data_IF_230942384721
#
_entry.id   IF_230942384721
#
_cell.length_a   1.000
_cell.length_b   1.000
_cell.length_c   1.000
_cell.angle_alpha   90.00
_cell.angle_beta   90.00
_cell.angle_gamma   90.00
#
_symmetry.space_group_name_H-M   'P 1'
#
loop_
_entity.id
_entity.type
_entity.pdbx_description
1 polymer ?
#
# COMPACT_ATOMS: atom_id res chain seq x y z
N UNK A 1 -17.21 33.71 -21.81
CA UNK A 1 -16.46 33.66 -20.56
C UNK A 1 -15.12 32.46 -20.45
N UNK A 2 -14.28 32.56 -20.44
CA UNK A 2 -13.18 31.89 -20.50
C UNK A 2 -12.94 31.21 -18.80
N UNK A 3 -13.29 30.18 -18.92
CA UNK A 3 -12.48 29.48 -17.49
C UNK A 3 -10.90 29.39 -17.69
N UNK A 4 -10.44 30.68 -16.41
CA UNK A 4 -9.22 30.96 -16.44
C UNK A 4 -8.55 29.58 -15.81
N UNK A 5 -7.55 29.07 -16.07
CA UNK A 5 -7.09 27.65 -15.25
C UNK A 5 -5.70 27.87 -14.55
N UNK A 6 -6.03 29.63 -13.97
CA UNK A 6 -4.51 30.20 -13.19
C UNK A 6 -4.87 30.17 -11.67
N UNK A 7 -6.05 29.39 -11.29
CA UNK A 7 -6.54 29.11 -9.40
C UNK A 7 -5.09 28.10 -9.15
N UNK A 8 -3.89 28.97 -8.49
CA UNK A 8 -3.15 28.65 -7.77
C UNK A 8 -3.40 29.34 -6.34
N UNK A 9 -4.45 28.25 -6.11
CA UNK A 9 -4.63 28.35 -4.07
C UNK A 9 -3.55 28.99 -3.61
N UNK A 10 -3.67 29.78 -3.05
CA UNK A 10 -2.36 30.65 -2.26
C UNK A 10 -2.17 29.72 -0.61
N UNK A 11 -0.95 29.91 -0.39
CA UNK A 11 -0.26 28.50 0.08
C UNK A 11 -0.12 28.73 1.75
N UNK A 12 -1.36 29.56 1.87
CA UNK A 12 -2.01 29.48 3.40
C UNK A 12 -3.17 29.00 3.75
N UNK A 13 -4.36 29.16 2.22
CA UNK A 13 -5.20 28.38 1.96
C UNK A 13 -5.14 27.03 1.97
N UNK A 14 -3.74 26.51 1.05
CA UNK A 14 -3.45 25.12 0.84
C UNK A 14 -2.97 24.64 2.18
N UNK A 15 -2.10 25.30 3.37
CA UNK A 15 -1.68 24.81 4.42
C UNK A 15 -2.91 24.70 5.64
N UNK A 16 -4.11 25.90 5.49
CA UNK A 16 -5.15 25.55 6.40
C UNK A 16 -5.90 24.25 5.66
N UNK A 17 -5.79 23.98 4.74
CA UNK A 17 -6.60 23.04 4.01
C UNK A 17 -5.58 21.59 4.61
N UNK A 18 -4.45 21.83 4.43
CA UNK A 18 -3.87 20.57 5.16
C UNK A 18 -3.60 19.82 6.49
N UNK A 19 -4.02 20.96 7.14
CA UNK A 19 -3.74 21.30 8.82
C UNK A 19 -5.49 20.86 9.33
N UNK A 20 -6.34 20.88 8.26
CA UNK A 20 -7.59 19.74 8.28
C UNK A 20 -7.73 18.49 7.78
N UNK A 21 -6.63 18.19 6.95
CA UNK A 21 -6.75 16.95 6.19
C UNK A 21 -6.42 15.48 7.21
N UNK A 22 -7.71 14.98 7.65
CA UNK A 22 -7.35 13.38 7.94
C UNK A 22 -5.51 13.03 8.03
N UNK A 23 -4.90 12.69 8.73
CA UNK A 23 -3.56 11.76 8.26
C UNK A 23 -3.71 10.51 8.41
N UNK A 24 -4.19 9.98 6.85
CA UNK A 24 -4.82 8.75 6.61
C UNK A 24 -3.30 7.51 6.73
N UNK A 25 -1.61 7.98 6.65
CA UNK A 25 -0.89 7.14 6.99
C UNK A 25 -1.08 6.66 8.35
N UNK A 26 -1.18 7.48 8.80
CA UNK A 26 -2.08 6.86 10.57
C UNK A 26 -2.21 4.93 10.68
N UNK A 27 -2.98 4.83 9.21
CA UNK A 27 -3.79 3.51 8.66
C UNK A 27 -2.57 2.71 7.89
N UNK A 28 -1.47 3.08 7.65
CA UNK A 28 -1.07 1.83 6.83
C UNK A 28 -0.86 0.78 7.62
N UNK A 29 -0.83 -0.47 6.87
CA UNK A 29 -0.99 -1.52 7.28
C UNK A 29 -1.67 -2.41 7.79
N UNK A 30 -3.00 -1.36 7.61
CA UNK A 30 -4.48 -2.24 7.66
C UNK A 30 -4.91 -2.68 6.37
N UNK A 31 -5.69 -3.64 6.52
CA UNK A 31 -6.55 -4.25 5.18
C UNK A 31 -7.94 -3.79 5.77
N UNK A 32 -8.41 -3.05 5.09
CA UNK A 32 -9.88 -2.76 5.07
C UNK A 32 -11.07 -3.33 3.54
N UNK A 33 -12.33 -3.38 4.20
CA UNK A 33 -12.85 -3.52 3.50
C UNK A 33 -14.19 -2.96 3.99
N UNK A 34 -15.19 -2.71 3.23
CA UNK A 34 -16.98 -1.92 3.55
C UNK A 34 -18.12 -3.65 3.80
N UNK A 35 -18.91 -3.24 4.54
CA UNK A 35 -19.81 -3.93 5.00
C UNK A 35 -20.77 -4.31 3.78
N UNK A 36 -20.65 -3.91 2.66
CA UNK A 36 -21.71 -3.92 1.38
C UNK A 36 -20.52 -4.81 0.20
N UNK A 37 -19.28 -4.55 0.04
CA UNK A 37 -18.46 -5.21 -0.57
C UNK A 37 -17.62 -6.41 -0.39
N UNK A 38 -17.48 -7.33 -1.18
CA UNK A 38 -16.06 -8.19 -1.13
C UNK A 38 -14.29 -7.91 -1.28
N UNK A 39 -14.61 -6.63 -1.72
CA UNK A 39 -13.29 -5.85 -1.61
C UNK A 39 -12.54 -5.68 -0.88
N UNK A 40 -11.56 -5.42 -0.56
CA UNK A 40 -10.51 -5.48 0.39
C UNK A 40 -9.50 -5.08 0.16
N UNK A 41 -9.05 -3.62 0.32
CA UNK A 41 -7.87 -2.62 0.06
C UNK A 41 -6.96 -2.78 1.29
N UNK A 42 -5.52 -2.88 1.15
CA UNK A 42 -4.32 -2.40 1.43
C UNK A 42 -4.20 -0.96 1.95
N UNK A 43 -3.78 -0.77 3.07
CA UNK A 43 -4.07 0.88 3.30
C UNK A 43 -2.31 1.12 3.31
N UNK A 44 -1.78 2.08 2.05
CA UNK A 44 -0.34 2.35 2.03
C UNK A 44 -0.74 3.25 1.82
N UNK A 45 0.48 4.32 2.00
CA UNK A 45 1.15 6.13 1.92
C UNK A 45 0.05 6.82 2.24
N UNK A 46 -1.09 6.48 2.80
CA UNK A 46 -2.24 7.06 2.96
C UNK A 46 -3.65 6.89 1.86
N UNK A 47 -3.20 5.86 1.01
CA UNK A 47 -4.32 5.18 0.01
C UNK A 47 -4.72 4.16 0.25
N UNK A 48 -5.65 3.55 -0.26
CA UNK A 48 -6.14 2.97 -0.53
C UNK A 48 -5.77 2.17 -1.93
N UNK A 49 -5.27 0.85 -1.65
CA UNK A 49 -4.88 -0.06 -2.62
C UNK A 49 -5.58 -1.44 -2.92
N UNK A 50 -6.59 -1.99 -4.01
CA UNK A 50 -7.37 -2.73 -3.66
C UNK A 50 -6.66 -3.67 -4.19
N UNK A 51 -7.07 -4.92 -4.10
CA UNK A 51 -6.37 -6.66 -3.63
C UNK A 51 -7.42 -7.33 -5.15
N UNK A 52 -6.95 -7.37 -5.85
CA UNK A 52 -7.65 -7.78 -7.21
C UNK A 52 -7.86 -9.19 -7.04
N UNK A 53 -7.56 -10.15 -6.30
CA UNK A 53 -7.94 -11.32 -6.22
C UNK A 53 -7.66 -11.88 -4.71
N UNK A 54 -8.31 -13.27 -4.69
CA UNK A 54 -7.41 -13.74 -3.20
C UNK A 54 -6.18 -14.56 -3.30
N UNK A 55 -5.77 -14.67 -4.41
CA UNK A 55 -4.54 -15.67 -4.63
C UNK A 55 -3.71 -14.20 -4.61
N UNK A 56 -3.62 -13.47 -4.73
CA UNK A 56 -2.88 -12.21 -4.54
C UNK A 56 -2.80 -11.89 -2.89
N UNK A 57 -4.31 -11.78 -2.45
CA UNK A 57 -4.00 -11.76 -0.78
C UNK A 57 -3.03 -12.57 -0.30
N UNK A 58 -3.13 -14.12 -0.62
CA UNK A 58 -2.51 -15.19 0.12
C UNK A 58 -1.43 -15.37 0.08
N UNK A 59 -0.66 -14.74 -1.20
CA UNK A 59 0.86 -14.18 -1.53
C UNK A 59 1.62 -13.38 -0.81
N UNK A 60 0.63 -12.24 0.01
CA UNK A 60 1.17 -11.26 0.37
C UNK A 60 1.28 -11.43 2.05
N UNK A 61 -0.06 -11.77 2.96
CA UNK A 61 -0.52 -11.90 3.78
C UNK A 61 -0.54 -13.26 4.67
N UNK A 62 -0.17 -13.16 6.02
CA UNK A 62 0.35 -14.78 6.45
C UNK A 62 -1.18 -15.08 6.81
N UNK A 63 -2.37 -14.55 7.09
CA UNK A 63 -3.71 -14.69 7.04
C UNK A 63 -4.51 -13.44 6.97
N UNK A 64 -5.74 -14.14 6.86
CA UNK A 64 -7.04 -13.00 6.54
C UNK A 64 -7.77 -12.63 7.68
N UNK A 65 -6.57 -12.88 8.68
CA UNK A 65 -7.00 -12.21 10.38
C UNK A 65 -7.10 -10.68 9.96
N UNK A 66 -7.34 -9.90 11.28
CA UNK A 66 -7.04 -8.52 11.48
C UNK A 66 -7.61 -7.56 9.95
N UNK A 67 -8.48 -7.84 8.89
CA UNK A 67 -9.47 -6.82 8.37
C UNK A 67 -10.28 -6.70 8.96
N UNK A 68 -10.41 -5.12 8.72
CA UNK A 68 -11.19 -3.90 9.53
C UNK A 68 -12.39 -3.81 8.29
N UNK A 69 -13.38 -3.95 8.63
CA UNK A 69 -14.79 -3.18 8.01
C UNK A 69 -15.14 -1.85 8.80
N UNK A 70 -14.69 -0.62 7.43
CA UNK A 70 -15.26 0.78 7.84
C UNK A 70 -15.30 0.88 6.42
N UNK A 71 -16.72 1.72 6.54
CA UNK A 71 -17.19 2.47 5.83
C UNK A 71 -16.86 3.39 5.48
N UNK A 72 -16.42 3.92 6.48
CA UNK A 72 -15.84 5.60 6.44
C UNK A 72 -14.43 5.43 5.87
N UNK A 73 -13.50 4.56 6.31
CA UNK A 73 -12.49 4.83 5.30
C UNK A 73 -12.14 4.31 4.06
N UNK A 74 -12.97 2.95 3.69
CA UNK A 74 -13.02 3.01 2.16
C UNK A 74 -13.84 4.05 1.36
N UNK A 75 -15.14 4.87 1.70
CA UNK A 75 -15.26 6.05 0.84
C UNK A 75 -14.81 7.28 1.19
N UNK A 76 -13.65 7.36 1.87
CA UNK A 76 -13.28 8.34 2.34
C UNK A 76 -11.70 8.60 2.18
N UNK A 77 -11.00 7.91 2.00
CA UNK A 77 -9.27 7.61 2.22
C UNK A 77 -9.23 7.65 0.82
N UNK A 78 -8.03 7.96 0.01
CA UNK A 78 -7.71 8.38 -1.45
C UNK A 78 -7.26 7.04 -1.88
N UNK A 79 -7.69 6.84 -3.18
CA UNK A 79 -7.66 5.21 -3.91
C UNK A 79 -6.51 5.15 -4.76
N UNK A 80 -5.60 4.72 -4.38
CA UNK A 80 -4.24 4.45 -5.27
C UNK A 80 -4.81 3.37 -5.86
N UNK A 81 -3.72 2.85 -6.89
CA UNK A 81 -3.67 1.86 -8.28
C UNK A 81 -3.85 0.66 -7.43
N UNK A 82 -4.47 -0.19 -7.95
CA UNK A 82 -5.03 -1.40 -7.63
C UNK A 82 -3.27 -2.02 -7.61
N UNK A 83 -3.61 -3.56 -6.87
CA UNK A 83 -2.26 -3.93 -6.18
C UNK A 83 -1.61 -4.89 -7.77
N UNK A 84 -1.07 -5.06 -8.10
CA UNK A 84 -0.48 -6.00 -9.05
C UNK A 84 -1.18 -7.74 -8.96
N UNK A 85 -1.98 -7.78 -9.95
CA UNK A 85 -2.10 -9.59 -9.68
C UNK A 85 -0.86 -10.51 -9.54
N UNK A 86 -1.07 -11.36 -8.24
CA UNK A 86 0.07 -11.90 -8.40
C UNK A 86 1.45 -11.63 -7.31
N UNK A 87 1.09 -10.10 -6.61
CA UNK A 87 1.69 -9.38 -6.12
C UNK A 87 2.71 -10.50 -4.67
N UNK A 88 3.81 -10.22 -4.24
CA UNK A 88 4.20 -11.41 -3.23
C UNK A 88 5.57 -10.68 -2.51
N UNK A 89 5.83 -11.36 -1.24
CA UNK A 89 7.20 -10.95 -0.27
C UNK A 89 7.87 -11.43 -0.86
N UNK A 90 9.40 -11.01 -1.17
CA UNK A 90 10.40 -11.76 -1.95
C UNK A 90 11.75 -11.41 -0.71
N UNK A 91 13.03 -12.18 -0.86
CA UNK A 91 14.70 -12.12 -0.02
C UNK A 91 15.66 -12.43 -1.80
N UNK A 92 16.53 -12.37 -1.13
CA UNK A 92 17.75 -12.48 -2.24
C UNK A 92 18.62 -13.41 -1.44
N UNK A 93 19.06 -14.27 -1.99
CA UNK A 93 20.18 -15.38 -1.08
C UNK A 93 21.19 -14.57 -0.61
N UNK A 94 21.08 -13.23 -1.70
CA UNK A 94 22.47 -12.24 -1.01
C UNK A 94 22.39 -11.27 -0.20
N UNK A 95 21.14 -11.53 0.27
CA UNK A 95 20.76 -10.05 1.16
C UNK A 95 19.40 -10.50 2.12
N UNK A 96 19.22 -10.30 3.76
CA UNK A 96 18.13 -10.40 4.58
C UNK A 96 17.33 -9.38 4.30
N UNK A 97 17.20 -8.74 3.32
CA UNK A 97 16.24 -7.37 2.97
C UNK A 97 15.01 -7.77 2.39
N UNK A 98 13.79 -7.68 3.06
CA UNK A 98 12.46 -7.74 2.54
C UNK A 98 11.86 -6.96 1.53
N UNK A 99 11.73 -7.36 0.57
CA UNK A 99 10.88 -6.70 -0.52
C UNK A 99 9.14 -7.07 -0.47
N UNK A 100 8.28 -6.21 -0.64
CA UNK A 100 7.23 -6.30 -1.32
C UNK A 100 7.09 -5.65 -2.84
N UNK A 101 6.90 -7.15 -3.62
CA UNK A 101 6.97 -7.40 -5.30
C UNK A 101 5.41 -6.65 -6.16
N UNK A 102 5.28 -5.79 -5.74
CA UNK A 102 4.29 -5.32 -6.66
C UNK A 102 4.22 -3.89 -7.41
N UNK A 103 3.20 -3.57 -7.99
CA UNK A 103 3.12 -2.50 -9.10
C UNK A 103 4.46 -2.32 -10.58
N UNK A 104 4.81 -3.15 -10.75
CA UNK A 104 6.26 -3.67 -11.07
C UNK A 104 7.48 -3.30 -10.51
N UNK A 105 7.03 -2.78 -9.25
CA UNK A 105 8.32 -2.31 -8.35
C UNK A 105 8.66 -3.29 -7.21
N UNK A 106 9.69 -3.36 -6.91
CA UNK A 106 10.51 -3.95 -5.74
C UNK A 106 10.54 -3.13 -4.23
N UNK A 107 9.58 -3.09 -3.13
CA UNK A 107 9.23 -1.78 -2.20
C UNK A 107 10.15 -2.64 -1.18
N UNK A 108 11.03 -1.82 -0.35
CA UNK A 108 11.96 -2.43 0.88
C UNK A 108 10.99 -2.19 1.86
N UNK A 109 10.88 -3.72 2.50
CA UNK A 109 10.31 -3.70 3.97
C UNK A 109 11.43 -3.08 5.33
N UNK A 110 11.74 -2.31 5.53
CA UNK A 110 12.65 -1.60 6.14
C UNK A 110 12.64 -2.53 7.58
N UNK A 111 11.83 -3.07 8.57
CA UNK A 111 11.85 -3.50 9.67
C UNK A 111 11.16 -4.61 10.03
N UNK A 112 11.02 -5.58 11.19
CA UNK A 112 10.32 -6.61 11.55
C UNK A 112 8.77 -6.12 11.99
N UNK A 113 8.56 -4.46 12.30
CA UNK A 113 7.82 -3.87 12.91
C UNK A 113 6.76 -3.66 11.75
N UNK A 114 7.80 -3.19 10.84
CA UNK A 114 6.48 -3.04 9.44
C UNK A 114 6.52 -4.21 8.58
N UNK A 115 6.62 -5.91 8.82
CA UNK A 115 6.20 -7.02 8.16
C UNK A 115 5.15 -7.05 9.20
N UNK A 116 5.31 -6.84 10.98
CA UNK A 116 3.98 -7.28 11.74
C UNK A 116 3.00 -6.54 11.22
N UNK A 117 3.20 -5.11 10.99
CA UNK A 117 1.93 -4.06 11.11
C UNK A 117 1.14 -4.77 9.69
N UNK A 118 1.89 -4.52 8.90
CA UNK A 118 1.26 -5.29 7.33
C UNK A 118 1.22 -6.80 7.17
N UNK A 119 1.01 -7.49 8.49
CA UNK A 119 0.92 -8.93 8.58
C UNK A 119 1.51 -9.53 7.00
N UNK A 120 2.63 -9.33 6.84
CA UNK A 120 3.33 -9.63 5.67
C UNK A 120 3.90 -11.21 5.40
N UNK A 121 3.33 -11.84 4.84
CA UNK A 121 4.15 -13.44 5.72
C UNK A 121 5.68 -14.05 4.55
N UNK A 122 6.15 -14.71 5.42
CA UNK A 122 7.21 -15.61 4.95
C UNK A 122 7.67 -15.19 3.38
N UNK A 123 8.57 -14.63 3.27
CA UNK A 123 9.16 -14.35 1.75
C UNK A 123 9.52 -15.67 1.02
N UNK A 124 9.21 -15.57 -0.38
CA UNK A 124 10.22 -16.64 -1.29
C UNK A 124 11.57 -15.83 -1.71
N UNK A 125 11.85 -16.78 -1.64
CA UNK A 125 13.26 -16.33 -2.39
C UNK A 125 13.77 -16.30 -3.43
N UNK A 126 14.15 -15.59 -4.21
CA UNK A 126 14.74 -15.39 -5.59
C UNK A 126 16.35 -14.87 -5.78
N UNK A 127 16.58 -15.67 -7.12
CA UNK A 127 17.64 -14.95 -7.15
C UNK A 127 18.18 -13.77 -7.17
N UNK A 128 19.66 -13.40 -7.06
CA UNK A 128 19.94 -12.05 -6.47
C UNK A 128 19.69 -11.20 -8.11
N UNK A 129 20.10 -11.77 -8.87
CA UNK A 129 20.12 -10.77 -10.46
C UNK A 129 18.43 -10.96 -10.59
N UNK A 130 17.77 -11.82 -10.39
CA UNK A 130 16.10 -12.06 -10.78
C UNK A 130 15.77 -10.33 -9.96
N UNK A 131 15.66 -10.46 -9.00
CA UNK A 131 15.34 -8.98 -7.84
C UNK A 131 15.98 -8.35 -8.01
N UNK A 132 16.95 -7.66 -8.90
CA UNK A 132 17.57 -6.45 -9.29
C UNK A 132 17.29 -5.64 -10.28
N UNK A 133 16.74 -6.47 -11.52
CA UNK A 133 16.24 -6.58 -12.44
C UNK A 133 14.60 -5.73 -12.18
N UNK A 134 14.20 -5.79 -11.03
CA UNK A 134 13.03 -4.89 -10.87
C UNK A 134 13.52 -3.60 -10.05
N UNK A 135 12.91 -2.73 -10.84
CA UNK A 135 13.13 -1.34 -10.18
C UNK A 135 12.28 -0.85 -9.21
N UNK A 136 13.39 -0.30 -8.09
CA UNK A 136 12.94 0.05 -6.99
C UNK A 136 12.11 1.34 -6.95
N UNK A 137 11.23 1.11 -5.78
CA UNK A 137 9.61 1.72 -5.47
C UNK A 137 10.14 2.04 -4.12
N UNK A 138 9.52 3.12 -3.43
CA UNK A 138 9.24 3.99 -2.63
C UNK A 138 9.62 2.88 -1.21
N UNK A 139 9.63 3.12 0.21
CA UNK A 139 9.79 1.63 0.63
C UNK A 139 8.11 1.78 1.42
N UNK A 140 8.16 0.55 2.14
CA UNK A 140 6.49 0.21 2.99
C UNK A 140 7.08 1.16 4.08
N UNK A 141 6.17 1.77 4.46
CA UNK A 141 6.24 2.88 5.66
C UNK A 141 5.25 2.95 6.12
#
# INVERSE_FOLDING_TARGET
MSVDISDTIDAVAAEALLAGAVNWKQYDGLRVAAHTTSAIYLVMWGELHWIPDPATFNSIFKDWSGIINSDYIVDNMPKGLALAAGSFIAISGASPAWYFVTLGKKLHIPDPATVNRFNFRSPISLPHLALDYIPTGPNVT
#
